data_IF_179536489587
#
_entry.id   IF_179536489587
#
_cell.length_a   1.000
_cell.length_b   1.000
_cell.length_c   1.000
_cell.angle_alpha   90.00
_cell.angle_beta   90.00
_cell.angle_gamma   90.00
#
_symmetry.space_group_name_H-M   'P 1'
#
loop_
_entity.id
_entity.type
_entity.pdbx_description
1 polymer ?
#
# COMPACT_ATOMS: atom_id res chain seq x y z
N UNK A 1 10.68 15.20 33.54
CA UNK A 1 10.40 14.08 33.50
C UNK A 1 10.15 13.48 31.77
N UNK A 2 10.71 12.55 31.37
CA UNK A 2 10.57 12.19 29.61
C UNK A 2 9.58 11.55 30.06
N UNK A 3 7.69 11.95 29.04
CA UNK A 3 7.08 10.54 29.15
C UNK A 3 7.96 9.80 28.61
N UNK A 4 7.84 8.49 28.65
CA UNK A 4 7.71 7.19 28.97
C UNK A 4 6.99 7.21 27.86
N UNK A 5 6.83 6.49 26.40
CA UNK A 5 5.64 6.62 25.31
C UNK A 5 5.34 5.14 25.78
N UNK A 6 4.58 4.65 25.93
CA UNK A 6 4.16 3.42 26.59
C UNK A 6 3.91 2.40 25.15
N UNK A 7 4.39 1.16 24.87
CA UNK A 7 4.56 0.02 24.28
C UNK A 7 3.37 -0.10 23.41
N UNK A 8 3.31 0.61 22.04
CA UNK A 8 2.41 0.99 21.56
C UNK A 8 2.18 -0.65 20.43
N UNK A 9 1.15 -2.01 21.30
CA UNK A 9 0.79 -2.98 20.24
C UNK A 9 0.56 -2.50 18.72
N UNK A 10 1.18 -3.21 17.96
CA UNK A 10 1.45 -3.16 16.65
C UNK A 10 -0.06 -2.23 15.84
N UNK A 11 -0.19 -0.99 16.34
CA UNK A 11 -1.62 -0.10 15.34
C UNK A 11 -0.67 -0.02 13.90
N UNK A 12 -1.73 -1.09 13.23
CA UNK A 12 -1.98 -1.03 11.66
C UNK A 12 -2.57 0.31 11.61
N UNK A 13 -2.08 1.40 10.81
CA UNK A 13 -2.63 2.48 10.61
C UNK A 13 -3.26 2.10 9.10
N UNK A 14 -4.25 3.01 9.07
CA UNK A 14 -4.81 3.07 7.52
C UNK A 14 -4.73 4.51 7.03
N UNK A 15 -3.93 4.07 6.03
CA UNK A 15 -3.74 5.90 5.42
C UNK A 15 -4.90 6.23 4.26
N UNK A 16 -5.74 7.32 4.48
CA UNK A 16 -6.51 7.33 3.22
C UNK A 16 -5.70 8.33 2.39
N UNK A 17 -5.76 8.67 0.93
CA UNK A 17 -5.29 9.62 -0.23
C UNK A 17 -5.93 9.65 -1.32
N UNK A 18 -6.17 10.62 -1.92
CA UNK A 18 -7.03 10.93 -2.87
C UNK A 18 -6.16 11.09 -3.70
N UNK A 19 -5.82 10.43 -5.45
CA UNK A 19 -4.94 10.36 -6.25
C UNK A 19 -5.67 10.99 -7.71
N UNK A 20 -4.81 11.65 -8.63
CA UNK A 20 -5.15 11.94 -9.98
C UNK A 20 -4.50 10.74 -10.28
N UNK A 21 -5.10 10.54 -12.20
CA UNK A 21 -4.66 9.74 -13.33
C UNK A 21 -3.14 10.47 -13.10
N UNK A 22 -2.16 9.41 -13.12
CA UNK A 22 -0.48 9.19 -13.58
C UNK A 22 0.06 9.47 -12.01
N UNK A 23 -0.56 9.86 -10.87
CA UNK A 23 0.12 9.75 -9.78
C UNK A 23 0.57 9.06 -9.03
N UNK A 24 1.45 8.89 -8.48
CA UNK A 24 2.22 7.88 -8.00
C UNK A 24 2.49 7.95 -6.26
N UNK A 25 1.84 6.60 -5.17
CA UNK A 25 1.86 6.48 -3.92
C UNK A 25 3.36 5.38 -3.94
N UNK A 26 4.04 6.25 -2.63
CA UNK A 26 5.63 5.40 -2.63
C UNK A 26 4.69 5.09 -1.62
N UNK A 27 5.59 3.79 -1.13
CA UNK A 27 5.40 2.93 0.39
C UNK A 27 6.42 2.39 0.23
N UNK A 28 7.05 3.00 1.54
CA UNK A 28 9.00 2.40 1.96
C UNK A 28 8.63 1.68 3.45
N UNK A 29 8.46 0.36 3.74
CA UNK A 29 8.97 -0.24 4.43
C UNK A 29 10.36 0.06 5.22
N UNK A 30 10.81 -0.56 6.10
CA UNK A 30 12.00 0.42 6.60
C UNK A 30 13.54 -0.76 6.26
N UNK A 31 13.02 -1.68 5.40
CA UNK A 31 14.09 -2.07 4.90
C UNK A 31 13.86 -2.30 3.17
N UNK A 32 14.48 -0.61 2.76
CA UNK A 32 14.34 -0.42 1.80
C UNK A 32 13.65 -1.34 0.33
N UNK A 33 12.24 -2.20 0.74
CA UNK A 33 11.63 -2.58 -0.39
C UNK A 33 10.79 -1.90 -0.55
N UNK A 34 11.36 -0.52 -2.04
CA UNK A 34 10.13 0.21 -2.45
C UNK A 34 9.30 -0.68 -3.19
N UNK A 35 7.79 -0.29 -2.72
CA UNK A 35 6.41 -0.60 -3.51
C UNK A 35 5.35 0.89 -3.82
N UNK A 36 5.65 1.27 -5.09
CA UNK A 36 4.99 2.16 -5.93
C UNK A 36 3.93 2.08 -6.67
N UNK A 37 2.57 2.57 -6.21
CA UNK A 37 1.08 2.34 -6.74
C UNK A 37 0.98 3.79 -7.63
N UNK A 38 0.40 3.53 -8.54
CA UNK A 38 0.34 4.46 -9.88
C UNK A 38 -2.08 4.07 -10.31
N UNK A 39 -2.19 5.36 -10.54
CA UNK A 39 -3.65 5.27 -10.70
C UNK A 39 -3.03 5.17 -12.44
N UNK A 40 -3.76 4.17 -13.30
CA UNK A 40 -3.04 4.22 -14.67
C UNK A 40 -4.68 4.48 -15.52
N UNK A 41 -5.83 4.59 -14.91
CA UNK A 41 -7.01 4.57 -16.03
C UNK A 41 -7.96 4.46 -14.81
N UNK A 42 -9.48 5.49 -14.81
CA UNK A 42 -10.46 5.59 -14.46
C UNK A 42 -11.47 4.78 -15.32
N UNK A 43 -12.34 3.76 -15.06
CA UNK A 43 -13.13 3.23 -15.87
C UNK A 43 -15.08 3.84 -15.39
N UNK A 44 -15.56 3.00 -15.95
CA UNK A 44 -17.07 2.95 -14.94
C UNK A 44 -17.37 1.79 -14.36
N UNK A 45 -16.26 0.75 -14.23
CA UNK A 45 -16.44 -0.80 -13.51
C UNK A 45 -15.06 -0.40 -12.20
N UNK A 46 -14.50 0.55 -12.70
CA UNK A 46 -12.73 0.49 -11.51
C UNK A 46 -11.84 1.05 -12.02
N UNK A 47 -10.76 1.22 -11.00
CA UNK A 47 -9.33 1.53 -11.14
C UNK A 47 -8.59 0.74 -11.83
N UNK A 48 -8.06 0.69 -12.89
CA UNK A 48 -6.72 0.00 -13.22
C UNK A 48 -5.34 0.48 -12.55
N UNK A 49 -5.22 -0.26 -11.52
CA UNK A 49 -3.55 0.06 -10.91
C UNK A 49 -2.44 -0.64 -11.15
N UNK A 50 -1.42 0.30 -11.64
CA UNK A 50 -0.08 -0.41 -11.30
C UNK A 50 0.35 -0.38 -10.37
N UNK A 51 1.65 -1.84 -10.03
CA UNK A 51 1.90 -1.77 -8.84
C UNK A 51 3.52 -2.12 -9.40
N UNK A 52 4.42 -1.63 -8.59
CA UNK A 52 6.07 -1.97 -8.85
C UNK A 52 6.27 -2.01 -7.48
N UNK A 53 6.88 -3.27 -7.62
CA UNK A 53 7.40 -4.18 -5.99
C UNK A 53 8.65 -5.05 -6.43
N UNK A 54 9.42 -5.04 -5.44
CA UNK A 54 10.31 -5.93 -5.59
C UNK A 54 9.97 -7.68 -5.81
N UNK A 55 10.56 -8.34 -6.37
CA UNK A 55 10.36 -9.65 -6.75
C UNK A 55 9.78 -10.88 -5.74
N UNK A 56 10.43 -10.34 -4.38
CA UNK A 56 10.20 -10.92 -3.09
C UNK A 56 8.68 -10.86 -2.52
N UNK A 57 8.09 -9.73 -3.20
CA UNK A 57 6.74 -9.16 -2.64
C UNK A 57 5.52 -9.77 -3.52
N UNK A 58 4.64 -10.12 -2.38
CA UNK A 58 3.27 -10.85 -3.18
C UNK A 58 2.74 -9.83 -3.61
N UNK A 59 2.07 -9.87 -4.19
CA UNK A 59 0.80 -8.85 -4.74
C UNK A 59 -0.05 -9.66 -5.27
N UNK A 60 -1.50 -9.55 -4.45
CA UNK A 60 -2.49 -10.34 -4.23
C UNK A 60 -3.38 -9.73 -4.21
N UNK A 61 -4.55 -9.71 -4.81
CA UNK A 61 -5.46 -9.03 -4.65
C UNK A 61 -6.97 -9.99 -3.31
N UNK A 62 -7.41 -9.53 -2.82
CA UNK A 62 -7.92 -9.77 -1.16
C UNK A 62 -8.58 -10.78 -1.51
N UNK A 63 -9.69 -11.01 -2.65
CA UNK A 63 -10.40 -12.10 -2.99
C UNK A 63 -9.81 -13.45 -3.85
N UNK A 64 -8.59 -13.35 -3.99
CA UNK A 64 -7.86 -14.68 -4.20
C UNK A 64 -7.46 -14.99 -3.38
N UNK A 65 -7.21 -14.68 -1.81
CA UNK A 65 -6.53 -15.41 -0.15
C UNK A 65 -7.98 -16.58 0.09
N UNK A 66 -8.94 -16.21 -0.15
CA UNK A 66 -10.26 -17.51 0.23
C UNK A 66 -10.15 -18.36 -0.14
N UNK A 67 -9.56 -18.93 -1.64
CA UNK A 67 -10.01 -19.95 -2.60
C UNK A 67 -8.75 -20.84 -2.26
N UNK A 68 -7.65 -20.33 -1.59
CA UNK A 68 -6.75 -21.87 -1.06
C UNK A 68 -7.07 -22.83 0.47
#
# INVERSE_FOLDING_TARGET
MKPSFPLLLERKAMLIVKRRLEEVVLIQPEHDAEIRIKILRITEFGVELGITAPRSTVVQRLETETKS
#
